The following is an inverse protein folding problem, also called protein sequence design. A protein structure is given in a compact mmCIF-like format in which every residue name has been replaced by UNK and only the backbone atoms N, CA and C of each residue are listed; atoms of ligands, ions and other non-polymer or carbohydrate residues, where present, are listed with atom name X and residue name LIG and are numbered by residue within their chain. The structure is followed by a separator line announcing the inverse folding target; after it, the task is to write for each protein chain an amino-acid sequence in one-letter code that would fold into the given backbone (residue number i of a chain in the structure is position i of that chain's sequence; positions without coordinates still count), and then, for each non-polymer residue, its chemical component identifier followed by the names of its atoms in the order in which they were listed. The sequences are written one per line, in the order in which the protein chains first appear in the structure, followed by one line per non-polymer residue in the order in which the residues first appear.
data_IF_704781934422
#
_entry.id   IF_704781934422
#
_cell.length_a   1.000
_cell.length_b   1.000
_cell.length_c   1.000
_cell.angle_alpha   90.00
_cell.angle_beta   90.00
_cell.angle_gamma   90.00
#
_symmetry.space_group_name_H-M   'P 1'
#
loop_
_entity.id
_entity.type
_entity.pdbx_description
1 polymer ?
#
# COMPACT_ATOMS: atom_id res chain seq x y z
N UNK A 1 0.93 -3.07 15.79
CA UNK A 1 1.79 -4.68 15.97
C UNK A 1 1.36 -5.03 14.42
N UNK A 2 2.59 -5.34 14.08
CA UNK A 2 2.18 -5.35 12.07
C UNK A 2 1.87 -6.95 11.79
N UNK A 3 2.12 -8.16 12.72
CA UNK A 3 1.48 -9.33 12.96
C UNK A 3 0.84 -9.91 13.70
N UNK A 4 0.05 -10.65 14.41
CA UNK A 4 -0.78 -11.12 15.58
C UNK A 4 -1.01 -12.65 15.47
N UNK A 5 -0.25 -13.50 16.13
CA UNK A 5 -0.70 -15.05 16.11
C UNK A 5 -2.01 -15.04 17.59
N UNK A 6 -2.52 -16.63 16.96
CA UNK A 6 -3.50 -16.66 17.80
C UNK A 6 -3.60 -16.47 19.27
N UNK A 7 -2.03 -17.35 19.73
CA UNK A 7 -1.90 -17.16 21.19
C UNK A 7 -2.03 -15.74 21.93
N UNK A 8 -2.10 -14.42 21.32
CA UNK A 8 -1.75 -13.08 21.20
C UNK A 8 -0.33 -12.75 21.64
N UNK A 9 0.58 -13.12 20.98
CA UNK A 9 1.96 -12.63 20.51
C UNK A 9 1.57 -12.19 19.21
N UNK A 10 2.80 -11.26 19.07
CA UNK A 10 3.07 -10.85 17.58
C UNK A 10 4.20 -9.50 17.49
N UNK A 11 4.68 -9.12 16.75
CA UNK A 11 5.28 -8.56 16.25
C UNK A 11 4.90 -6.98 15.83
N UNK A 12 6.05 -6.55 17.16
CA UNK A 12 5.90 -4.55 17.01
C UNK A 12 7.04 -4.25 16.33
N UNK A 13 6.31 -3.58 15.39
CA UNK A 13 7.46 -2.61 14.69
C UNK A 13 7.22 -0.95 14.81
N UNK A 14 7.88 -0.43 13.83
CA UNK A 14 8.13 0.96 13.59
C UNK A 14 7.75 1.40 11.84
N UNK A 15 6.74 0.29 11.44
CA UNK A 15 6.00 0.21 10.32
C UNK A 15 5.11 1.61 10.66
N UNK A 16 4.80 2.19 9.37
CA UNK A 16 3.95 3.80 9.62
C UNK A 16 2.71 3.41 9.22
N UNK A 17 2.74 2.67 8.31
CA UNK A 17 1.47 2.46 7.43
C UNK A 17 0.05 1.46 8.65
N UNK A 18 0.93 0.49 8.58
CA UNK A 18 0.17 0.35 10.33
C UNK A 18 -0.71 0.88 10.83
N UNK A 19 -0.56 2.01 11.75
CA UNK A 19 -1.49 3.04 11.99
C UNK A 19 -2.75 3.63 11.34
N UNK A 20 -2.81 3.81 9.89
CA UNK A 20 -3.36 4.13 8.67
C UNK A 20 -4.37 3.07 8.82
N UNK A 21 -4.20 1.73 8.60
CA UNK A 21 -4.95 0.75 8.38
C UNK A 21 -6.47 0.83 9.34
N UNK A 22 -6.05 0.84 10.72
CA UNK A 22 -6.97 1.23 11.80
C UNK A 22 -8.20 2.03 11.42
N UNK A 23 -8.10 3.56 11.48
CA UNK A 23 -8.67 4.16 11.26
C UNK A 23 -9.58 3.97 9.21
N UNK A 24 -8.67 3.21 8.41
CA UNK A 24 -9.26 3.18 6.81
C UNK A 24 -10.27 2.46 6.75
N UNK A 25 -9.77 0.96 7.78
CA UNK A 25 -11.00 -0.44 8.03
C UNK A 25 -11.73 0.01 8.56
N UNK A 26 -11.78 0.89 9.84
CA UNK A 26 -13.13 1.53 10.91
C UNK A 26 -13.91 2.24 9.74
N UNK A 27 -13.27 3.23 8.93
CA UNK A 27 -14.32 4.03 8.02
C UNK A 27 -14.95 3.04 7.08
N UNK A 28 -14.16 1.86 6.55
CA UNK A 28 -14.64 1.10 5.35
C UNK A 28 -16.21 0.04 6.27
N UNK A 29 -15.30 -0.47 7.02
CA UNK A 29 -16.48 -1.29 8.17
C UNK A 29 -18.23 -0.44 8.20
N UNK A 30 -17.90 0.75 8.90
CA UNK A 30 -18.83 1.65 9.02
C UNK A 30 -19.80 2.36 7.92
N UNK A 31 -19.04 2.69 7.15
CA UNK A 31 -19.70 2.62 5.57
C UNK A 31 -21.00 2.13 4.85
N UNK A 32 -20.28 0.32 5.12
CA UNK A 32 -20.99 -0.99 4.47
C UNK A 32 -21.99 -0.92 5.49
N UNK A 33 -21.24 -1.22 6.71
CA UNK A 33 -22.42 -1.77 7.58
C UNK A 33 -23.62 -0.65 8.35
N UNK A 34 -23.08 0.94 8.00
CA UNK A 34 -24.51 1.66 9.02
C UNK A 34 -23.84 1.35 10.49
N UNK A 35 -22.92 0.47 11.36
CA UNK A 35 -22.79 0.62 12.44
C UNK A 35 -21.61 1.58 12.83
N UNK A 36 -22.09 2.82 13.50
CA UNK A 36 -21.45 4.15 14.03
C UNK A 36 -21.32 3.57 15.10
N UNK A 37 -22.44 2.21 15.95
CA UNK A 37 -22.02 2.53 17.31
C UNK A 37 -20.67 1.40 17.90
N UNK A 38 -20.66 0.61 16.70
CA UNK A 38 -18.64 0.45 16.75
C UNK A 38 -17.68 1.35 17.20
N UNK A 39 -17.73 2.59 16.77
CA UNK A 39 -16.97 3.74 17.27
C UNK A 39 -17.11 4.33 18.71
N UNK A 40 -18.05 3.87 19.45
CA UNK A 40 -17.98 3.90 20.83
C UNK A 40 -17.60 2.98 21.34
N UNK A 41 -17.79 1.49 21.25
CA UNK A 41 -17.04 0.46 21.62
C UNK A 41 -15.74 0.40 22.64
N UNK A 42 -15.84 0.31 23.63
CA UNK A 42 -14.62 0.34 24.36
C UNK A 42 -13.39 -0.79 24.27
N UNK A 43 -12.26 -0.21 23.85
CA UNK A 43 -11.02 -1.61 23.55
C UNK A 43 -10.30 -1.10 24.82
N UNK A 44 -9.70 -1.92 25.42
CA UNK A 44 -8.34 -1.66 25.92
C UNK A 44 -7.04 -1.55 25.24
N UNK A 45 -6.23 -0.85 25.74
CA UNK A 45 -5.16 -0.45 25.04
C UNK A 45 -3.90 -1.38 25.49
N UNK A 46 -3.01 -2.22 25.13
CA UNK A 46 -2.04 -2.81 24.99
C UNK A 46 -1.08 -2.73 25.34
N UNK A 47 -0.19 -3.14 26.73
CA UNK A 47 0.92 -2.66 27.42
C UNK A 47 1.83 -3.96 26.46
N UNK A 48 3.07 -3.91 26.35
CA UNK A 48 4.22 -4.62 26.07
C UNK A 48 5.45 -3.65 25.88
N UNK A 49 6.65 -4.24 25.94
CA UNK A 49 8.22 -4.08 25.83
C UNK A 49 8.55 -2.95 24.48
N UNK A 50 8.83 -1.91 25.28
CA UNK A 50 9.15 -1.65 23.54
C UNK A 50 10.40 -1.86 22.52
N UNK A 51 10.23 -1.41 21.52
CA UNK A 51 11.46 -1.81 20.48
C UNK A 51 12.64 -1.28 21.19
N UNK A 52 13.90 -2.54 21.67
CA UNK A 52 14.80 -1.99 21.93
C UNK A 52 15.72 -1.40 20.58
N UNK A 53 16.70 0.11 21.72
CA UNK A 53 17.47 0.68 20.83
C UNK A 53 18.21 -0.06 19.28
N UNK A 54 18.15 0.48 18.07
CA UNK A 54 19.34 -0.53 16.99
C UNK A 54 18.69 -1.76 16.31
N UNK A 55 17.27 -2.15 16.93
CA UNK A 55 16.17 -3.12 16.52
C UNK A 55 15.31 -2.86 15.52
N UNK A 56 14.59 -3.19 14.61
CA UNK A 56 13.84 -3.03 14.11
C UNK A 56 12.37 -3.18 14.46
N UNK A 57 12.25 -4.17 15.23
CA UNK A 57 10.82 -5.01 15.61
C UNK A 57 11.19 -5.83 16.94
N UNK A 58 10.22 -6.12 17.57
CA UNK A 58 10.53 -7.48 18.57
C UNK A 58 8.87 -8.08 18.97
N UNK A 59 9.07 -9.33 18.69
CA UNK A 59 8.42 -10.48 18.97
C UNK A 59 8.10 -10.61 20.47
N UNK A 60 7.10 -10.34 20.77
CA UNK A 60 6.31 -10.46 22.02
C UNK A 60 5.06 -10.67 22.01
N UNK A 61 4.11 -10.99 23.55
CA UNK A 61 3.08 -11.31 23.75
C UNK A 61 2.90 -9.52 24.64
N UNK A 62 1.72 -9.31 23.83
CA UNK A 62 1.26 -7.89 24.51
C UNK A 62 -0.13 -7.92 25.90
N UNK A 63 0.00 -7.35 26.50
CA UNK A 63 -1.00 -7.70 27.84
C UNK A 63 -2.26 -6.57 27.55
N UNK A 64 -3.35 -6.94 27.44
CA UNK A 64 -4.89 -5.40 27.53
C UNK A 64 -4.37 -5.12 29.21
N UNK A 65 -4.36 -3.33 29.36
CA UNK A 65 -4.30 -2.85 30.35
C UNK A 65 -5.69 -2.55 30.62
N UNK A 66 -5.67 -1.93 31.84
CA UNK A 66 -7.32 -1.37 32.60
C UNK A 66 -7.70 0.03 31.89
N UNK A 67 -6.82 0.47 31.50
CA UNK A 67 -7.34 1.64 30.44
C UNK A 67 -8.13 1.35 29.35
N UNK A 68 -9.01 1.41 28.62
CA UNK A 68 -9.82 1.60 27.50
C UNK A 68 -10.48 2.41 27.39
N UNK A 69 -10.61 2.84 25.79
CA UNK A 69 -11.45 3.85 25.00
C UNK A 69 -11.62 3.93 23.79
N UNK A 70 -13.04 4.27 23.65
CA UNK A 70 -13.59 4.19 22.18
C UNK A 70 -12.68 3.93 21.49
N UNK A 71 -13.41 3.21 20.09
CA UNK A 71 -12.27 2.63 19.65
C UNK A 71 -12.32 3.91 18.33
N UNK A 72 -13.08 5.19 18.36
CA UNK A 72 -12.70 6.13 17.57
C UNK A 72 -11.35 6.97 18.50
N UNK A 73 -11.34 7.14 19.72
CA UNK A 73 -9.80 7.11 20.45
C UNK A 73 -8.62 7.00 19.78
N UNK A 74 -8.86 5.79 19.89
CA UNK A 74 -7.85 4.82 19.08
C UNK A 74 -7.43 5.34 17.44
N UNK A 75 -7.92 5.11 16.86
CA UNK A 75 -8.17 5.85 15.41
C UNK A 75 -7.43 7.39 15.86
N UNK A 76 -8.11 8.36 16.33
CA UNK A 76 -7.12 9.59 16.71
C UNK A 76 -6.16 9.23 16.98
N UNK A 77 -5.63 9.15 18.00
CA UNK A 77 -4.72 8.56 18.19
C UNK A 77 -2.96 7.35 17.37
N UNK A 78 -3.63 6.96 16.37
CA UNK A 78 -3.05 6.18 15.18
C UNK A 78 -2.48 7.33 14.36
N UNK A 79 -3.60 8.58 14.11
CA UNK A 79 -3.54 10.00 13.36
C UNK A 79 -2.32 10.54 13.44
N UNK A 80 -2.91 10.67 14.94
CA UNK A 80 -1.93 11.83 15.77
C UNK A 80 -0.48 11.35 15.98
N UNK A 81 -0.13 10.42 16.16
CA UNK A 81 1.31 9.59 16.06
C UNK A 81 1.85 9.64 14.99
N UNK A 82 1.61 9.81 13.71
CA UNK A 82 2.30 10.35 12.59
C UNK A 82 3.65 11.34 12.83
N UNK A 83 4.48 11.06 12.30
CA UNK A 83 5.41 12.16 12.34
C UNK A 83 5.89 12.59 10.79
N UNK A 84 6.19 13.46 10.49
CA UNK A 84 6.23 14.41 9.26
C UNK A 84 7.99 14.64 8.88
N UNK A 85 8.10 14.45 7.76
CA UNK A 85 9.48 15.20 7.32
C UNK A 85 9.66 16.36 7.14
N UNK A 86 10.37 17.13 6.28
CA UNK A 86 10.72 18.77 5.99
C UNK A 86 9.92 19.67 5.03
N UNK A 87 9.60 18.20 4.34
CA UNK A 87 8.17 18.34 2.99
C UNK A 87 6.94 18.46 3.32
N UNK A 88 6.85 18.03 4.59
CA UNK A 88 5.35 17.57 5.59
C UNK A 88 5.16 16.55 4.60
N UNK A 89 5.21 15.63 4.39
CA UNK A 89 5.37 14.37 4.09
C UNK A 89 5.62 13.25 5.17
N UNK A 90 4.30 12.72 5.79
CA UNK A 90 4.68 11.57 6.11
C UNK A 90 5.69 10.75 6.45
N UNK A 91 6.65 10.49 7.44
CA UNK A 91 8.27 9.62 7.83
C UNK A 91 7.44 8.11 7.07
N UNK A 92 8.70 7.42 6.71
CA UNK A 92 8.01 5.93 6.68
C UNK A 92 8.90 5.57 7.78
N UNK A 93 9.43 5.68 8.60
CA UNK A 93 10.44 5.53 9.83
C UNK A 93 11.08 4.10 9.43
N UNK A 94 10.12 2.58 10.07
CA UNK A 94 10.48 1.73 9.68
C UNK A 94 10.01 1.12 8.67
N UNK A 95 9.34 1.32 7.49
CA UNK A 95 9.03 0.56 6.49
C UNK A 95 7.52 1.55 6.26
N UNK A 96 6.58 1.38 5.11
CA UNK A 96 5.41 1.57 4.95
C UNK A 96 5.14 -0.38 4.34
N UNK A 97 3.93 0.08 3.82
CA UNK A 97 3.20 -0.92 3.04
C UNK A 97 4.57 -2.12 2.24
N UNK A 98 5.67 -1.13 1.91
CA UNK A 98 6.75 -2.34 1.10
C UNK A 98 7.93 -2.22 2.68
N UNK A 99 7.29 -2.84 3.62
CA UNK A 99 8.20 -3.14 4.41
C UNK A 99 9.77 -4.12 4.27
N UNK A 100 9.76 -4.57 3.14
CA UNK A 100 11.21 -4.58 2.40
C UNK A 100 12.29 -3.34 2.35
N UNK A 101 11.62 -1.63 2.46
CA UNK A 101 12.47 -1.14 2.34
C UNK A 101 12.44 -0.49 3.69
N UNK A 102 12.75 -1.08 4.69
CA UNK A 102 13.00 -0.37 6.42
C UNK A 102 14.58 0.36 6.45
N UNK A 103 15.38 0.55 5.43
CA UNK A 103 16.41 1.76 5.85
C UNK A 103 16.17 2.87 4.92
N UNK A 104 14.89 2.98 4.58
CA UNK A 104 14.50 4.46 3.54
C UNK A 104 14.55 5.69 4.69
N UNK A 105 13.59 4.85 5.54
CA UNK A 105 13.43 5.90 6.96
C UNK A 105 12.59 7.33 6.76
N UNK A 106 12.94 8.40 6.13
CA UNK A 106 12.47 9.28 5.26
C UNK A 106 11.58 9.34 4.81
N UNK A 107 10.39 10.35 3.85
CA UNK A 107 9.33 10.70 3.48
C UNK A 107 8.74 9.68 2.45
N UNK A 108 7.24 9.03 2.69
CA UNK A 108 6.57 8.32 2.38
C UNK A 108 6.08 9.33 0.98
N UNK A 109 6.25 8.96 0.14
CA UNK A 109 4.75 9.72 -0.78
C UNK A 109 3.69 8.96 -0.98
N UNK A 110 4.14 7.60 -1.18
CA UNK A 110 2.48 6.61 -0.69
C UNK A 110 1.94 7.04 0.24
N UNK A 111 2.72 6.81 1.87
CA UNK A 111 1.95 6.94 2.86
C UNK A 111 1.51 8.72 2.66
N UNK A 112 1.59 9.67 2.40
CA UNK A 112 1.27 11.00 1.97
C UNK A 112 -0.29 10.68 1.36
N UNK A 113 -0.13 9.99 0.06
CA UNK A 113 -1.95 9.78 -0.63
C UNK A 113 -2.33 8.87 0.22
N UNK A 114 -2.37 7.99 1.25
CA UNK A 114 -2.94 7.37 1.37
C UNK A 114 -3.20 7.97 2.75
N UNK A 115 -2.31 8.39 3.45
CA UNK A 115 -3.37 9.36 4.82
C UNK A 115 -4.36 10.38 4.20
N UNK A 116 -4.05 11.23 2.96
CA UNK A 116 -5.33 11.84 2.31
C UNK A 116 -6.38 10.97 1.82
N UNK A 117 -6.53 9.56 1.79
CA UNK A 117 -7.41 8.94 1.53
C UNK A 117 -8.34 8.08 3.01
N UNK A 118 -7.17 7.97 3.69
CA UNK A 118 -7.54 7.70 5.24
C UNK A 118 -8.44 8.88 5.72
N UNK A 119 -7.70 10.13 5.68
CA UNK A 119 -8.43 10.82 6.07
C UNK A 119 -9.67 12.05 5.33
N UNK A 120 -9.79 11.55 4.51
CA UNK A 120 -11.38 11.98 3.71
C UNK A 120 -12.44 10.75 4.11
N UNK A 121 -11.79 9.65 4.28
CA UNK A 121 -12.91 8.64 4.73
C UNK A 121 -13.46 8.26 5.66
N UNK A 122 -12.18 8.45 6.83
CA UNK A 122 -12.63 8.76 7.84
C UNK A 122 -13.37 10.10 8.94
N UNK A 123 -12.91 11.45 8.81
CA UNK A 123 -13.18 12.37 8.86
C UNK A 123 -14.74 12.49 9.21
N UNK A 124 -15.42 12.27 8.30
CA UNK A 124 -17.26 12.25 8.09
C UNK A 124 -17.72 11.76 9.23
N UNK A 125 -16.68 11.16 10.19
CA UNK A 125 -17.11 9.73 11.23
C UNK A 125 -17.02 10.41 12.20
N UNK A 126 -16.14 11.34 12.68
CA UNK A 126 -16.08 12.61 13.80
C UNK A 126 -17.22 13.30 13.76
N UNK A 127 -17.08 14.01 15.60
CA UNK A 127 -17.66 15.25 15.90
C UNK A 127 -16.42 16.46 14.98
N UNK A 128 -17.27 17.62 14.37
CA UNK A 128 -16.96 18.56 13.34
C UNK A 128 -15.96 19.03 14.06
N UNK A 129 -15.13 19.30 15.15
CA UNK A 129 -14.18 19.76 15.33
C UNK A 129 -12.74 19.05 14.88
N UNK A 130 -13.23 17.35 15.07
CA UNK A 130 -12.06 16.57 14.84
C UNK A 130 -11.83 16.53 13.41
N UNK A 131 -13.15 16.27 12.68
CA UNK A 131 -13.28 16.35 11.45
C UNK A 131 -12.90 17.71 10.59
N UNK A 132 -12.66 19.21 11.37
CA UNK A 132 -11.93 20.04 10.60
C UNK A 132 -10.85 19.94 11.04
N UNK A 133 -9.88 19.36 12.09
CA UNK A 133 -8.29 19.42 12.44
C UNK A 133 -8.08 18.07 11.07
N UNK A 134 -8.71 16.77 10.93
CA UNK A 134 -8.20 16.38 10.03
C UNK A 134 -8.32 16.40 8.61
N UNK A 135 -9.13 17.40 8.55
CA UNK A 135 -9.31 17.53 6.89
C UNK A 135 -7.70 18.91 6.66
N UNK A 136 -7.89 19.99 7.49
CA UNK A 136 -6.63 20.92 7.40
C UNK A 136 -5.35 19.67 7.67
N UNK A 137 -5.29 18.45 7.78
CA UNK A 137 -4.36 17.69 7.88
C UNK A 137 -4.39 17.11 6.47
N UNK A 138 -5.28 17.18 5.82
CA UNK A 138 -5.65 16.13 4.12
C UNK A 138 -4.88 17.51 3.78
N UNK A 139 -5.17 18.79 4.00
CA UNK A 139 -5.60 19.84 2.78
C UNK A 139 -3.93 20.26 2.53
N UNK A 140 -2.82 20.06 3.93
CA UNK A 140 -1.61 20.47 4.04
C UNK A 140 -0.85 19.37 3.21
N UNK A 141 -1.09 18.07 3.77
CA UNK A 141 -0.34 16.95 3.11
C UNK A 141 -0.46 16.98 1.65
N UNK A 142 -1.90 16.79 0.81
CA UNK A 142 -2.40 17.12 -0.62
C UNK A 142 -1.21 18.40 -0.85
N UNK A 143 -1.40 19.62 -0.23
CA UNK A 143 -0.15 21.01 -1.29
C UNK A 143 1.11 20.31 -1.17
N UNK A 144 1.44 19.79 -0.28
CA UNK A 144 3.06 18.93 0.06
C UNK A 144 3.51 18.24 -1.41
N UNK A 145 2.42 17.49 -1.49
CA UNK A 145 2.48 16.40 -2.43
C UNK A 145 2.28 16.64 -3.83
N UNK A 146 1.59 17.71 -4.03
CA UNK A 146 2.24 18.32 -5.33
C UNK A 146 2.38 19.61 -5.86
N UNK A 147 3.42 19.41 -4.26
CA UNK A 147 4.12 20.60 -4.61
C UNK A 147 6.13 20.05 -4.60
N UNK A 148 6.10 18.94 -4.25
CA UNK A 148 7.70 18.28 -3.62
C UNK A 148 8.24 17.31 -4.90
N UNK A 149 6.99 16.09 -4.82
CA UNK A 149 7.48 14.68 -5.37
C UNK A 149 7.09 14.39 -6.33
N UNK A 150 7.03 15.88 -7.60
CA UNK A 150 6.67 15.92 -9.00
C UNK A 150 8.12 15.30 -9.50
N UNK A 151 8.10 13.94 -10.25
CA UNK A 151 9.48 13.96 -11.26
C UNK A 151 9.33 14.67 -12.74
N UNK A 152 8.34 15.39 -12.86
CA UNK A 152 8.04 15.73 -14.63
C UNK A 152 6.58 15.13 -15.09
N UNK A 153 6.61 13.60 -14.77
CA UNK A 153 6.04 12.56 -15.74
C UNK A 153 5.53 11.75 -14.61
N UNK A 154 5.90 11.49 -13.31
CA UNK A 154 5.50 10.71 -11.71
C UNK A 154 5.43 11.25 -10.83
N UNK A 155 5.02 10.66 -9.71
CA UNK A 155 5.53 10.70 -8.33
C UNK A 155 7.02 9.79 -7.67
N UNK A 156 7.59 10.70 -7.54
CA UNK A 156 9.09 9.69 -6.86
C UNK A 156 8.18 9.14 -5.70
N UNK A 157 9.13 8.06 -5.12
CA UNK A 157 8.64 6.79 -4.48
C UNK A 157 9.25 7.34 -2.70
N UNK A 158 9.88 8.03 -2.15
CA UNK A 158 10.51 8.40 -1.24
C UNK A 158 11.72 9.56 -1.11
N UNK A 159 12.11 9.46 0.17
CA UNK A 159 13.28 10.30 0.41
C UNK A 159 14.24 9.56 1.47
N UNK A 160 15.25 8.82 2.12
CA UNK A 160 16.39 8.75 2.66
C UNK A 160 16.31 9.87 3.46
N UNK A 161 16.72 9.48 4.53
CA UNK A 161 16.90 9.91 5.99
C UNK A 161 17.69 11.02 5.56
N UNK A 162 18.70 10.98 4.90
CA UNK A 162 20.10 11.59 4.06
C UNK A 162 19.45 12.90 3.37
N UNK A 163 18.18 12.65 2.74
CA UNK A 163 17.53 13.93 1.86
C UNK A 163 17.65 13.05 0.23
N UNK A 164 18.56 11.90 0.19
CA UNK A 164 18.34 11.64 -1.34
C UNK A 164 17.41 11.13 -1.85
N UNK A 165 16.50 11.19 -2.96
CA UNK A 165 15.32 11.30 -3.32
C UNK A 165 15.43 9.32 -4.15
N UNK A 166 14.29 8.60 -3.90
CA UNK A 166 13.75 7.37 -4.31
C UNK A 166 12.88 7.64 -5.34
N UNK A 167 12.91 7.20 -6.60
CA UNK A 167 11.80 7.12 -7.63
C UNK A 167 12.09 7.85 -8.73
N UNK A 168 12.96 8.53 -8.84
CA UNK A 168 13.29 9.72 -9.54
C UNK A 168 13.71 9.26 -11.15
N UNK A 169 13.66 9.93 -11.94
CA UNK A 169 14.72 9.46 -13.22
C UNK A 169 16.06 9.36 -13.30
N UNK A 170 16.47 9.81 -12.15
CA UNK A 170 18.01 9.80 -11.94
C UNK A 170 18.39 8.94 -10.85
N UNK A 171 17.58 8.19 -10.09
CA UNK A 171 17.78 6.39 -9.06
C UNK A 171 18.03 5.60 -10.33
N UNK A 172 18.98 5.51 -9.57
CA UNK A 172 19.52 4.06 -9.98
C UNK A 172 18.88 2.66 -9.83
N UNK A 173 18.16 2.78 -8.71
CA UNK A 173 17.44 1.59 -8.80
C UNK A 173 15.80 2.22 -8.44
N UNK A 174 14.64 1.63 -8.36
CA UNK A 174 13.58 2.23 -8.43
C UNK A 174 13.20 2.82 -9.07
N UNK A 175 13.47 3.70 -10.15
CA UNK A 175 13.30 4.71 -10.84
C UNK A 175 11.80 4.99 -11.01
N UNK A 176 11.26 4.61 -10.91
CA UNK A 176 9.33 4.43 -11.04
C UNK A 176 8.82 3.44 -10.01
N UNK A 177 7.99 3.42 -8.99
CA UNK A 177 7.73 2.52 -8.10
C UNK A 177 5.66 2.65 -8.28
N UNK A 178 5.31 1.59 -8.84
CA UNK A 178 3.78 0.91 -8.91
C UNK A 178 2.70 1.74 -7.86
N UNK A 179 3.40 1.71 -6.14
CA UNK A 179 2.38 2.04 -5.24
C UNK A 179 2.21 3.75 -5.67
N UNK A 180 2.91 4.50 -5.33
CA UNK A 180 2.91 5.51 -5.34
C UNK A 180 1.80 6.50 -6.36
N UNK A 181 2.10 5.88 -7.91
CA UNK A 181 1.40 6.34 -9.10
C UNK A 181 -0.17 5.69 -8.53
N UNK A 182 -0.39 4.82 -8.54
CA UNK A 182 -1.97 4.27 -7.71
C UNK A 182 -2.28 5.32 -7.01
N UNK A 183 -1.61 5.34 -5.72
CA UNK A 183 -2.02 6.30 -4.24
C UNK A 183 -2.32 7.68 -4.70
N UNK A 184 -1.61 7.57 -5.31
CA UNK A 184 -1.84 9.32 -6.18
C UNK A 184 -3.24 9.58 -6.55
N UNK A 185 -3.71 8.74 -7.41
CA UNK A 185 -5.21 8.87 -7.52
C UNK A 185 -6.10 8.93 -6.73
N UNK A 186 -6.13 7.59 -6.09
CA UNK A 186 -6.40 7.34 -4.62
C UNK A 186 -6.63 8.56 -3.70
N UNK A 187 -5.58 8.81 -3.61
CA UNK A 187 -5.67 9.59 -2.69
C UNK A 187 -6.14 11.42 -2.75
N UNK A 188 -6.13 11.28 -4.00
CA UNK A 188 -6.91 12.71 -4.83
C UNK A 188 -5.74 13.31 -5.01
N UNK A 189 -4.66 13.09 -6.42
CA UNK A 189 -3.80 14.08 -6.66
C UNK A 189 -5.00 14.76 -7.78
N UNK A 190 -4.23 15.72 -8.44
CA UNK A 190 -4.86 16.72 -9.35
C UNK A 190 -5.14 15.63 -10.84
N UNK A 191 -5.96 15.41 -11.30
CA UNK A 191 -6.56 14.42 -11.97
C UNK A 191 -5.54 14.36 -13.46
N UNK A 192 -5.06 15.76 -13.80
CA UNK A 192 -3.94 15.43 -14.99
C UNK A 192 -2.84 14.85 -14.89
N UNK A 193 -2.30 14.86 -13.23
CA UNK A 193 -1.27 14.47 -12.60
C UNK A 193 -1.78 13.09 -12.64
N UNK A 194 -2.63 12.30 -11.91
CA UNK A 194 -2.75 11.27 -11.46
C UNK A 194 -2.55 10.35 -12.50
N UNK A 195 -3.72 10.76 -14.03
CA UNK A 195 -3.43 10.10 -15.02
C UNK A 195 -1.98 10.27 -15.63
N UNK A 196 -1.13 11.05 -15.73
CA UNK A 196 0.10 11.11 -16.22
C UNK A 196 1.20 9.83 -15.54
N UNK A 197 0.67 10.14 -14.21
CA UNK A 197 1.63 9.34 -13.32
C UNK A 197 1.63 7.80 -13.55
N UNK A 198 -0.09 7.31 -13.79
CA UNK A 198 -0.38 5.82 -14.03
C UNK A 198 -0.08 5.56 -15.30
N UNK A 199 0.17 6.27 -16.54
CA UNK A 199 0.07 6.59 -17.59
C UNK A 199 1.82 6.04 -18.00
N UNK A 200 2.31 6.60 -17.15
CA UNK A 200 4.34 6.73 -16.86
C UNK A 200 4.38 5.20 -16.36
N UNK A 201 3.62 4.54 -14.96
CA UNK A 201 3.93 3.39 -14.61
C UNK A 201 3.71 2.30 -15.45
N UNK A 202 2.68 2.42 -16.26
CA UNK A 202 2.20 1.10 -17.26
C UNK A 202 3.07 1.03 -18.17
N UNK A 203 3.58 2.09 -18.89
CA UNK A 203 4.46 2.80 -19.96
C UNK A 203 5.70 1.88 -19.48
N UNK A 204 6.18 1.95 -18.44
CA UNK A 204 7.51 1.16 -17.54
C UNK A 204 7.45 0.13 -17.31
N UNK A 205 6.25 0.03 -16.08
CA UNK A 205 6.32 -1.21 -15.80
C UNK A 205 5.67 -2.41 -16.22
N UNK A 206 4.37 -2.17 -17.01
CA UNK A 206 3.42 -2.89 -17.80
C UNK A 206 4.33 -3.87 -18.78
N UNK A 207 4.10 -5.20 -19.17
CA UNK A 207 4.73 -6.21 -20.23
C UNK A 207 3.32 -6.91 -20.49
N UNK A 208 2.89 -6.29 -21.92
CA UNK A 208 1.64 -7.24 -22.19
C UNK A 208 1.99 -8.94 -22.75
N UNK A 209 3.07 -8.99 -22.79
CA UNK A 209 3.39 -10.49 -22.43
C UNK A 209 4.71 -10.79 -21.50
N UNK A 210 4.67 -11.05 -20.60
CA UNK A 210 3.16 -12.50 -20.86
C UNK A 210 1.71 -11.84 -20.09
N UNK A 211 1.67 -10.94 -20.14
CA UNK A 211 0.28 -10.26 -18.94
C UNK A 211 1.22 -9.66 -17.11
N UNK A 212 2.19 -9.20 -17.86
CA UNK A 212 2.42 -8.82 -15.88
C UNK A 212 2.46 -7.44 -15.72
N UNK A 213 2.53 -7.15 -14.47
CA UNK A 213 3.06 -5.31 -14.13
C UNK A 213 3.92 -5.19 -13.19
N UNK A 214 5.35 -4.98 -13.35
CA UNK A 214 6.03 -5.31 -12.16
C UNK A 214 5.88 -4.19 -11.22
N UNK A 215 6.11 -4.27 -9.81
CA UNK A 215 6.34 -3.17 -8.76
C UNK A 215 6.60 -2.17 -8.83
N UNK A 216 8.24 -2.47 -9.43
CA UNK A 216 8.79 -0.70 -9.67
C UNK A 216 10.64 -1.89 -10.76
N UNK A 217 10.87 -0.24 -11.08
CA UNK A 217 12.08 -0.27 -12.05
C UNK A 217 12.86 0.22 -11.58
N UNK A 218 14.51 0.14 -12.02
CA UNK A 218 15.01 -1.11 -11.64
C UNK A 218 14.96 -1.63 -10.63
N UNK A 219 14.98 -2.81 -10.25
CA UNK A 219 15.47 -3.66 -9.41
C UNK A 219 16.26 -3.02 -8.74
N UNK A 220 16.35 -3.44 -6.86
CA UNK A 220 17.74 -2.86 -5.74
C UNK A 220 18.68 -3.93 -6.36
N UNK A 221 19.98 -3.73 -7.05
CA UNK A 221 20.96 -4.68 -5.90
C UNK A 221 21.56 -4.67 -4.76
N UNK A 222 22.11 -5.50 -4.53
CA UNK A 222 22.69 -6.14 -3.03
C UNK A 222 23.61 -4.34 -2.82
N UNK A 223 24.07 -3.48 -3.43
CA UNK A 223 25.12 -2.46 -3.77
C UNK A 223 24.04 -1.42 -3.21
N UNK A 224 22.54 -1.17 -3.07
CA UNK A 224 21.72 0.17 -2.91
C UNK A 224 21.35 -0.42 -1.30
N UNK A 225 21.11 0.01 -0.11
CA UNK A 225 20.47 -0.42 0.81
C UNK A 225 19.91 0.48 1.37
N UNK A 226 18.39 0.26 0.75
CA UNK A 226 16.92 0.05 0.84
C UNK A 226 16.54 -0.59 2.14
N UNK A 227 17.61 -1.59 2.21
CA UNK A 227 17.01 -2.56 3.51
C UNK A 227 16.59 -4.05 3.00
N UNK A 228 15.86 -4.80 3.63
CA UNK A 228 15.82 -6.32 3.48
C UNK A 228 14.97 -6.36 1.74
N UNK A 229 15.03 -5.61 1.37
CA UNK A 229 14.54 -5.49 -0.36
C UNK A 229 15.86 -5.46 -1.33
N UNK A 230 16.74 -5.17 -0.88
CA UNK A 230 17.88 -5.56 -1.91
C UNK A 230 18.41 -7.04 -1.46
N UNK A 231 17.92 -7.64 -0.43
CA UNK A 231 18.27 -8.80 -0.44
C UNK A 231 17.48 -9.89 -1.43
N UNK A 232 16.30 -9.37 -2.02
CA UNK A 232 15.76 -10.17 -3.10
C UNK A 232 16.41 -10.47 -4.51
N UNK A 233 16.64 -11.44 -4.84
CA UNK A 233 17.01 -10.89 -6.09
C UNK A 233 16.07 -10.64 -7.09
N UNK A 234 16.49 -9.69 -7.76
CA UNK A 234 16.25 -8.75 -8.84
C UNK A 234 14.94 -9.64 -9.95
N UNK A 235 13.86 -9.01 -9.58
CA UNK A 235 12.54 -9.51 -10.42
C UNK A 235 11.55 -10.49 -9.71
N UNK A 236 12.17 -10.67 -8.32
CA UNK A 236 11.56 -11.39 -7.64
C UNK A 236 10.84 -10.54 -6.59
N UNK A 237 9.49 -10.97 -5.47
CA UNK A 237 9.04 -10.54 -4.67
C UNK A 237 8.81 -8.66 -4.91
N UNK A 238 8.92 -8.43 -4.21
CA UNK A 238 8.64 -6.61 -4.33
C UNK A 238 9.79 -5.85 -4.79
N UNK A 239 11.07 -6.85 -4.96
CA UNK A 239 12.21 -6.25 -5.85
C UNK A 239 11.98 -6.26 -6.93
N UNK A 240 10.79 -5.88 -7.90
CA UNK A 240 10.85 -5.10 -9.37
C UNK A 240 9.91 -7.07 -9.82
N UNK A 241 9.06 -7.46 -8.91
CA UNK A 241 8.12 -8.97 -9.66
C UNK A 241 7.20 -8.09 -9.25
N UNK A 242 6.12 -8.65 -10.14
CA UNK A 242 4.75 -8.38 -9.85
C UNK A 242 4.53 -8.44 -8.48
N UNK A 243 4.25 -7.89 -7.03
CA UNK A 243 3.64 -8.19 -5.95
C UNK A 243 1.70 -8.10 -6.50
N UNK A 244 1.44 -9.18 -6.77
CA UNK A 244 -0.09 -9.35 -6.77
C UNK A 244 -0.85 -7.92 -6.17
N UNK A 245 -0.95 -7.64 -4.77
CA UNK A 245 -1.59 -6.89 -4.07
C UNK A 245 -1.25 -5.74 -4.73
N UNK A 246 -0.68 -5.05 -5.21
CA UNK A 246 -0.62 -3.79 -5.60
C UNK A 246 -1.34 -3.67 -7.38
N UNK A 247 -1.85 -4.87 -7.81
CA UNK A 247 -2.28 -4.78 -9.34
C UNK A 247 -3.53 -4.63 -9.06
N UNK A 248 -4.23 -5.16 -7.69
CA UNK A 248 -5.91 -4.46 -7.51
C UNK A 248 -6.10 -3.08 -6.97
N UNK A 249 -4.74 -2.38 -6.97
CA UNK A 249 -4.81 -0.75 -6.94
C UNK A 249 -4.76 -0.07 -7.86
N UNK A 250 -3.61 -0.65 -8.83
CA UNK A 250 -3.78 0.15 -10.27
C UNK A 250 -5.08 -0.22 -10.91
N UNK A 251 -5.85 -1.49 -11.10
CA UNK A 251 -6.85 -1.70 -11.46
C UNK A 251 -8.27 -0.72 -10.92
N UNK A 252 -8.46 -0.64 -9.44
CA UNK A 252 -9.10 0.71 -8.74
C UNK A 252 -8.60 2.11 -9.29
N UNK A 253 -7.88 2.58 -9.28
CA UNK A 253 -6.99 3.80 -9.38
C UNK A 253 -7.57 4.24 -11.56
N UNK A 254 -7.49 3.26 -12.21
CA UNK A 254 -7.79 2.76 -13.75
C UNK A 254 -9.19 3.26 -13.89
N UNK A 255 -10.09 2.36 -12.59
CA UNK A 255 -11.52 2.43 -12.76
C UNK A 255 -11.92 4.26 -12.04
N UNK A 256 -11.14 4.47 -11.22
CA UNK A 256 -11.44 6.07 -10.93
C UNK A 256 -11.18 7.02 -11.95
N UNK A 257 -10.27 7.16 -12.67
CA UNK A 257 -9.87 7.90 -13.62
C UNK A 257 -11.12 7.62 -15.08
N UNK A 258 -11.86 6.44 -15.00
CA UNK A 258 -13.04 6.01 -15.97
C UNK A 258 -12.02 5.19 -17.24
N UNK A 259 -10.99 4.97 -17.11
CA UNK A 259 -10.36 3.45 -18.40
C UNK A 259 -10.71 2.79 -17.47
N UNK A 260 -11.85 2.19 -17.77
CA UNK A 260 -12.50 0.71 -16.94
C UNK A 260 -12.42 -0.50 -18.02
N UNK A 261 -12.10 -0.05 -19.84
CA UNK A 261 -11.62 -0.50 -20.17
C UNK A 261 -10.04 -1.40 -20.35
N UNK A 262 -8.96 -0.77 -19.82
CA UNK A 262 -7.54 -1.02 -19.57
C UNK A 262 -7.70 -1.90 -18.45
N UNK A 263 -8.65 -1.28 -17.21
CA UNK A 263 -9.19 -2.13 -15.67
C UNK A 263 -9.49 -3.59 -16.14
N UNK A 264 -10.35 -3.94 -16.85
CA UNK A 264 -10.94 -5.25 -17.11
C UNK A 264 -9.83 -5.95 -18.09
N UNK A 265 -9.18 -5.21 -18.97
CA UNK A 265 -7.69 -6.28 -19.67
C UNK A 265 -6.99 -6.23 -18.17
N UNK A 266 -6.38 -5.96 -17.31
CA UNK A 266 -6.04 -6.05 -16.20
C UNK A 266 -6.43 -7.05 -15.09
N UNK A 267 -7.77 -6.81 -14.74
CA UNK A 267 -8.46 -7.89 -14.01
C UNK A 267 -8.48 -9.32 -15.04
N UNK A 268 -8.23 -9.25 -16.07
CA UNK A 268 -8.03 -10.55 -17.05
C UNK A 268 -6.99 -11.55 -16.58
N UNK A 269 -5.81 -10.59 -16.60
CA UNK A 269 -3.92 -10.44 -16.38
C UNK A 269 -3.86 -11.19 -15.16
N UNK A 270 -5.04 -10.25 -13.91
CA UNK A 270 -4.86 -10.41 -12.43
C UNK A 270 -5.24 -12.00 -12.14
N UNK A 271 -6.27 -12.69 -13.34
CA UNK A 271 -6.57 -13.83 -13.10
C UNK A 271 -5.24 -15.23 -12.55
N UNK A 272 -5.36 -15.84 -11.93
CA UNK A 272 -4.60 -16.81 -11.49
C UNK A 272 -4.72 -18.17 -12.87
N UNK A 273 -6.00 -18.21 -13.49
CA UNK A 273 -6.09 -19.13 -14.19
C UNK A 273 -5.84 -18.58 -15.70
N UNK A 274 -5.58 -17.57 -16.05
CA UNK A 274 -4.96 -17.00 -17.49
C UNK A 274 -3.62 -17.56 -17.23
N UNK A 275 -2.52 -17.40 -16.38
CA UNK A 275 -1.71 -17.80 -15.89
C UNK A 275 -1.35 -19.23 -16.42
N UNK A 276 -2.41 -20.04 -16.59
CA UNK A 276 -2.35 -21.67 -16.47
C UNK A 276 -3.33 -22.00 -17.31
N UNK A 277 -3.76 -21.06 -18.30
CA UNK A 277 -5.44 -21.89 -19.04
C UNK A 277 -4.65 -22.86 -20.61
N UNK A 278 -3.01 -22.81 -20.51
CA UNK A 278 -2.26 -23.43 -21.66
C UNK A 278 -1.52 -24.65 -20.80
N UNK A 279 -1.10 -25.21 -21.57
CA UNK A 279 0.15 -26.77 -21.32
C UNK A 279 0.88 -25.47 -20.72
N UNK A 280 2.00 -25.02 -21.72
CA UNK A 280 2.76 -24.11 -21.80
C UNK A 280 2.85 -23.16 -20.66
N UNK A 281 1.95 -22.07 -20.24
CA UNK A 281 1.60 -21.76 -19.71
C UNK A 281 1.63 -21.61 -17.93
N UNK A 282 1.29 -23.03 -17.67
CA UNK A 282 1.18 -23.84 -16.74
C UNK A 282 2.03 -24.40 -15.73
N UNK A 283 3.16 -24.73 -17.13
CA UNK A 283 4.53 -25.43 -16.99
C UNK A 283 5.42 -24.01 -16.46
N UNK A 284 5.23 -22.67 -16.90
CA UNK A 284 5.79 -21.72 -16.71
C UNK A 284 5.12 -21.37 -15.02
N UNK A 285 4.12 -21.20 -15.31
CA UNK A 285 3.56 -20.62 -13.94
C UNK A 285 4.01 -21.30 -12.85
N UNK A 286 3.52 -22.83 -12.20
CA UNK A 286 3.98 -23.34 -11.22
C UNK A 286 3.21 -23.45 -10.17
N UNK A 287 2.00 -22.51 -10.33
CA UNK A 287 1.10 -22.34 -9.38
C UNK A 287 -0.02 -23.10 -9.54
N UNK A 288 -0.95 -23.19 -8.30
CA UNK A 288 -2.65 -23.50 -8.28
C UNK A 288 -2.65 -22.87 -9.72
N UNK A 289 -3.71 -23.13 -10.17
CA UNK A 289 -4.53 -21.75 -11.03
C UNK A 289 -6.00 -21.00 -10.62
N UNK A 290 -6.37 -21.86 -9.17
CA UNK A 290 -7.04 -20.88 -8.50
C UNK A 290 -7.23 -20.39 -7.32
N UNK A 291 -5.53 -19.85 -6.95
CA UNK A 291 -4.97 -18.83 -5.80
C UNK A 291 -4.76 -17.82 -6.27
N UNK A 292 -4.60 -16.81 -5.72
CA UNK A 292 -3.67 -15.64 -6.03
C UNK A 292 -2.27 -15.85 -5.44
N UNK A 293 -1.77 -15.50 -6.45
CA UNK A 293 0.18 -15.67 -6.07
C UNK A 293 -0.09 -14.26 -5.71
N UNK A 294 1.08 -14.55 -4.58
CA UNK A 294 1.78 -13.36 -3.75
C UNK A 294 2.71 -12.44 -4.92
N UNK A 295 3.53 -12.83 -5.58
CA UNK A 295 4.42 -12.70 -6.81
C UNK A 295 4.26 -13.45 -8.14
N UNK A 296 4.87 -13.14 -8.91
CA UNK A 296 4.92 -13.54 -9.99
C UNK A 296 6.01 -12.96 -10.82
N UNK A 297 7.12 -13.94 -11.04
CA UNK A 297 8.52 -12.94 -11.27
C UNK A 297 8.65 -12.22 -12.65
N UNK A 298 9.11 -11.37 -12.75
CA UNK A 298 9.75 -10.95 -13.58
C UNK A 298 11.42 -11.03 -14.33
N UNK A 299 11.86 -11.67 -13.59
CA UNK A 299 13.40 -12.02 -13.41
C UNK A 299 13.92 -12.84 -14.72
N UNK A 300 14.98 -12.06 -15.51
CA UNK A 300 15.19 -12.83 -16.96
C UNK A 300 15.57 -14.08 -16.85
N UNK A 301 14.42 -15.33 -17.78
CA UNK A 301 14.40 -16.26 -17.87
C UNK A 301 13.71 -17.50 -17.04
N UNK A 302 12.73 -16.30 -16.23
CA UNK A 302 11.71 -16.96 -15.52
C UNK A 302 10.75 -16.04 -15.40
N UNK A 303 10.70 -15.17 -16.41
CA UNK A 303 9.22 -14.16 -16.21
C UNK A 303 7.81 -14.99 -16.74
N UNK A 304 6.87 -14.57 -15.66
CA UNK A 304 6.14 -15.76 -15.74
C UNK A 304 5.82 -16.50 -14.52
N UNK A 305 7.21 -16.94 -13.98
CA UNK A 305 7.32 -18.00 -12.69
C UNK A 305 6.36 -17.41 -11.78
N UNK A 306 4.69 -18.04 -11.02
CA UNK A 306 4.52 -17.86 -9.82
C UNK A 306 5.38 -17.98 -8.71
N UNK A 307 5.47 -17.46 -7.97
CA UNK A 307 5.94 -17.26 -6.48
C UNK A 307 5.53 -18.02 -5.01
N UNK A 308 4.70 -17.40 -4.69
CA UNK A 308 3.48 -17.94 -3.49
C UNK A 308 2.06 -17.86 -3.84
N UNK A 309 1.79 -19.26 -3.12
CA UNK A 309 0.29 -19.43 -3.98
C UNK A 309 -0.64 -19.09 -2.54
N UNK A 310 -1.73 -19.05 -2.65
CA UNK A 310 -2.85 -18.17 -1.73
C UNK A 310 -2.57 -17.55 -1.02
N UNK A 311 -2.46 -16.23 -1.73
CA UNK A 311 -1.98 -14.73 -0.74
C UNK A 311 -3.61 -14.15 -0.80
N UNK A 312 -3.79 -14.18 0.40
CA UNK A 312 -5.49 -14.09 1.36
C UNK A 312 -5.58 -12.53 0.52
N UNK A 313 -4.25 -11.13 0.75
CA UNK A 313 -4.51 -9.93 0.52
C UNK A 313 -4.93 -9.61 -1.02
N UNK A 314 -4.06 -10.27 -1.53
CA UNK A 314 -4.21 -9.98 -3.20
C UNK A 314 -5.42 -10.18 -3.33
N UNK A 315 -5.99 -11.47 -2.79
CA UNK A 315 -7.16 -11.99 -3.28
C UNK A 315 -8.39 -11.59 -2.88
N UNK A 316 -8.34 -10.78 -1.79
CA UNK A 316 -9.36 -9.79 -0.90
C UNK A 316 -9.53 -8.68 -1.82
N UNK A 317 -8.73 -7.72 -2.25
CA UNK A 317 -8.32 -6.44 -3.29
C UNK A 317 -8.74 -6.54 -4.06
N UNK A 318 -8.51 -8.67 -4.94
CA UNK A 318 -8.90 -7.93 -6.40
C UNK A 318 -10.59 -8.15 -6.53
N UNK A 319 -11.30 -9.02 -5.29
CA UNK A 319 -12.40 -9.29 -4.77
C UNK A 319 -13.49 -7.97 -4.80
N UNK A 320 -12.80 -7.43 -3.96
CA UNK A 320 -12.96 -5.98 -3.79
C UNK A 320 -13.41 -5.27 -4.82
N UNK A 321 -11.90 -4.85 -5.39
CA UNK A 321 -11.95 -3.76 -6.90
C UNK A 321 -13.03 -4.63 -7.70
N UNK A 322 -13.41 -5.24 -7.87
CA UNK A 322 -14.10 -6.24 -9.29
C UNK A 322 -15.26 -5.80 -8.47
N UNK A 323 -15.88 -5.99 -7.44
CA UNK A 323 -17.59 -5.36 -7.09
C UNK A 323 -17.80 -4.48 -7.20
N UNK A 324 -17.13 -3.77 -6.14
CA UNK A 324 -16.99 -2.42 -5.71
C UNK A 324 -16.92 -1.35 -6.96
N UNK A 325 -15.70 -1.58 -8.00
CA UNK A 325 -14.92 -0.39 -8.15
C UNK A 325 -15.66 -0.63 -10.04
N UNK A 326 -15.58 -2.06 -10.32
CA UNK A 326 -15.98 -2.03 -11.80
C UNK A 326 -17.02 -2.66 -12.02
N UNK A 327 -18.20 -3.41 -11.21
CA UNK A 327 -19.43 -3.07 -11.41
C UNK A 327 -20.20 -2.85 -10.56
N UNK A 328 -19.73 -1.88 -9.79
CA UNK A 328 -20.50 -1.07 -8.86
C UNK A 328 -21.52 -1.25 -7.83
N UNK A 329 -21.29 -2.79 -7.31
CA UNK A 329 -21.86 -3.00 -6.11
C UNK A 329 -21.20 -2.90 -5.19
N UNK A 330 -22.23 -1.91 -4.56
CA UNK A 330 -21.60 -1.50 -2.83
C UNK A 330 -22.70 -1.52 -2.26
N UNK A 331 -22.35 -2.57 -0.94
CA UNK A 331 -23.50 -2.78 -0.20
C UNK A 331 -22.82 -1.23 0.73
N UNK A 332 -24.35 -0.75 1.30
CA UNK A 332 -24.25 0.66 2.23
C UNK A 332 -25.67 0.61 3.13
N UNK A 333 -25.26 0.26 4.30
CA UNK A 333 -25.80 -0.08 5.94
C UNK A 333 -26.24 -1.41 5.45
N UNK A 334 -27.21 -1.16 6.65
CA UNK A 334 -27.81 -2.66 6.94
C UNK A 334 -28.47 -3.29 6.30
#
# INVERSE_FOLDING_TARGET
QHWWHPGGAGVRTRITDDRLFLPFLTAWYVQRTGDKDMLAASVPFLMGADIPDGQSDLYHTAAPTAYAAPLMEHCLRALRSLSFGPHGIPLMAGGDWNDGMNRVGGESVFLGFFLCRVLKDFAPLCAPEYADELLQVRQRVLSALEAHPWDGAWYVRAWFENGQVLGSRESPACRIDLLSQCWAVLGGASQDRGAQALQSALTQLHRPSPGLTALLTPPFPESIDAGYISGYAEGLRENGGQYTHVLPWLIWALAELGQTDLAWELVHEALPLRHADTKEKADLYRLEPYFTAADIYTASGQEGRGGWSAYTGSAAWLYVVILEQLLGFHKLGS
#
